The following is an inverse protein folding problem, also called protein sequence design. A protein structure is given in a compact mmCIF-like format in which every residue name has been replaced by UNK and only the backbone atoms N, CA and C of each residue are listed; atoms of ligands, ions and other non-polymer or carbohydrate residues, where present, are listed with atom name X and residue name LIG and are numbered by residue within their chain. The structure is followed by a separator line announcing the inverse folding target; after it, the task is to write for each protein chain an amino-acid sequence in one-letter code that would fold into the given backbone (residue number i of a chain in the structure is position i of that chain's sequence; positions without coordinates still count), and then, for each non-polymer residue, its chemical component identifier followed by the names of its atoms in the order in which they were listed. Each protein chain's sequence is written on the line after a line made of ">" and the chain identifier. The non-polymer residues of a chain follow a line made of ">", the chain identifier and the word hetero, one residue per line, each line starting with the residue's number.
data_IF_527315835262
#
_entry.id   IF_527315835262
#
_cell.length_a   1.000
_cell.length_b   1.000
_cell.length_c   1.000
_cell.angle_alpha   90.00
_cell.angle_beta   90.00
_cell.angle_gamma   90.00
#
_symmetry.space_group_name_H-M   'P 1'
#
loop_
_entity.id
_entity.type
_entity.pdbx_description
1 polymer ?
#
# COMPACT_ATOMS: atom_id res chain seq x y z
N UNK A 1 -7.51 -3.12 19.57
CA UNK A 1 -6.63 -2.66 18.21
C UNK A 1 -5.03 -3.52 18.86
N UNK A 2 -4.89 -4.66 17.97
CA UNK A 2 -3.80 -5.69 17.76
C UNK A 2 -2.95 -4.61 17.16
N UNK A 3 -2.27 -4.09 17.59
CA UNK A 3 -1.17 -3.78 16.67
C UNK A 3 0.09 -4.73 17.38
N UNK A 4 0.43 -5.99 16.07
CA UNK A 4 1.37 -6.79 15.80
C UNK A 4 2.44 -5.56 15.11
N UNK A 5 3.01 -4.95 15.97
CA UNK A 5 4.31 -4.14 15.58
C UNK A 5 5.28 -4.79 14.78
N UNK A 6 5.06 -5.44 13.85
CA UNK A 6 6.40 -6.09 13.26
C UNK A 6 7.91 -5.23 12.70
N UNK A 7 8.54 -4.95 13.75
CA UNK A 7 9.74 -4.39 13.02
C UNK A 7 10.20 -5.29 12.15
N UNK A 8 10.63 -5.14 11.07
CA UNK A 8 12.16 -5.46 9.70
C UNK A 8 12.75 -5.29 10.04
N UNK A 9 14.15 -5.51 9.84
CA UNK A 9 15.54 -5.18 9.20
C UNK A 9 15.42 -5.33 8.18
N UNK A 10 16.46 -4.23 7.26
CA UNK A 10 16.78 -4.37 6.29
C UNK A 10 18.18 -3.86 5.75
N UNK A 11 18.58 -4.03 4.53
CA UNK A 11 20.03 -3.55 4.20
C UNK A 11 19.77 -2.88 2.96
N UNK A 12 19.67 -1.56 2.62
CA UNK A 12 19.02 -0.71 1.18
C UNK A 12 20.31 -0.12 0.84
N UNK A 13 21.12 -0.54 0.13
CA UNK A 13 22.79 0.83 -0.47
C UNK A 13 23.68 0.58 0.60
N UNK A 14 23.49 -0.50 0.74
CA UNK A 14 24.80 -0.68 2.42
C UNK A 14 24.41 -0.46 3.64
N UNK A 15 22.85 0.64 3.80
CA UNK A 15 22.66 0.86 4.98
C UNK A 15 21.57 0.55 5.62
N UNK A 16 22.05 0.36 6.87
CA UNK A 16 20.68 -0.43 7.91
C UNK A 16 19.18 0.19 7.90
N UNK A 17 18.10 -0.27 7.89
CA UNK A 17 17.00 0.36 8.37
C UNK A 17 15.87 -0.30 8.86
N UNK A 18 15.22 0.11 9.34
CA UNK A 18 13.68 -0.75 10.43
C UNK A 18 12.58 -0.31 9.26
N UNK A 19 12.02 -0.79 9.55
CA UNK A 19 10.55 -0.26 8.92
C UNK A 19 9.26 -1.05 9.97
N UNK A 20 7.83 -0.18 10.13
CA UNK A 20 7.06 -0.43 10.93
C UNK A 20 5.78 -0.10 9.37
N UNK A 21 4.67 -1.08 9.87
CA UNK A 21 3.37 -0.22 8.90
C UNK A 21 2.25 -0.15 9.83
N UNK A 22 1.69 1.15 9.10
CA UNK A 22 0.53 1.53 10.27
C UNK A 22 -0.91 1.66 8.85
N UNK A 23 -1.96 1.44 9.23
CA UNK A 23 -3.28 1.80 8.61
C UNK A 23 -3.69 3.52 9.04
N UNK A 24 -3.75 4.14 8.47
CA UNK A 24 -4.13 5.78 8.74
C UNK A 24 -5.47 6.23 8.21
N UNK A 25 -6.03 6.99 8.78
CA UNK A 25 -7.02 7.53 7.43
C UNK A 25 -6.15 8.58 7.03
N UNK A 26 -5.91 8.43 5.57
CA UNK A 26 -5.84 9.32 4.88
C UNK A 26 -6.47 10.47 4.47
N UNK A 27 -5.79 11.61 3.98
CA UNK A 27 -6.43 13.06 3.80
C UNK A 27 -8.17 12.88 3.39
N UNK A 28 -9.20 13.45 3.44
CA UNK A 28 -10.18 13.29 2.54
C UNK A 28 -10.55 14.00 1.42
N UNK A 29 -10.08 13.39 0.23
CA UNK A 29 -10.25 13.75 -1.03
C UNK A 29 -11.49 12.45 -1.57
N UNK A 30 -12.32 13.69 -1.50
CA UNK A 30 -13.82 13.11 -2.48
C UNK A 30 -13.97 12.38 -3.63
N UNK A 31 -15.02 11.26 -3.49
CA UNK A 31 -14.53 10.70 -4.82
C UNK A 31 -15.37 11.09 -5.92
N UNK A 32 -14.50 11.89 -7.00
CA UNK A 32 -15.30 12.32 -7.80
C UNK A 32 -16.47 11.95 -9.00
N UNK A 33 -16.52 11.02 -8.73
CA UNK A 33 -17.70 10.11 -9.25
C UNK A 33 -19.05 9.81 -7.90
N UNK A 34 -19.17 10.82 -6.75
CA UNK A 34 -19.47 10.05 -5.97
C UNK A 34 -21.11 10.98 -6.37
N UNK A 35 -22.04 10.51 -6.71
CA UNK A 35 -23.02 11.27 -6.54
C UNK A 35 -24.16 11.36 -5.54
N UNK A 36 -24.70 12.79 -5.31
CA UNK A 36 -25.36 13.17 -3.75
C UNK A 36 -26.75 12.55 -4.23
N UNK A 37 -27.24 11.19 -3.28
CA UNK A 37 -28.40 10.81 -3.24
C UNK A 37 -29.13 11.77 -2.80
N UNK A 38 -30.04 12.47 -3.86
CA UNK A 38 -31.14 13.22 -2.96
C UNK A 38 -32.47 12.83 -1.85
N UNK A 39 -32.56 11.07 -2.08
CA UNK A 39 -33.36 10.34 -0.89
C UNK A 39 -32.68 10.28 0.31
N UNK A 40 -31.21 10.59 0.61
CA UNK A 40 -30.64 10.26 2.09
C UNK A 40 -29.92 11.32 2.50
N UNK A 41 -30.28 12.55 2.83
CA UNK A 41 -29.43 13.02 3.52
C UNK A 41 -28.17 12.94 4.36
N UNK A 42 -28.17 11.60 4.49
CA UNK A 42 -26.92 11.56 5.55
C UNK A 42 -25.95 10.72 4.55
N UNK A 43 -26.15 10.47 2.92
CA UNK A 43 -25.65 10.01 1.81
C UNK A 43 -24.85 11.15 1.40
N UNK A 44 -25.10 12.35 2.09
CA UNK A 44 -24.13 13.61 1.27
C UNK A 44 -22.74 13.39 1.57
N UNK A 45 -22.60 13.26 0.25
CA UNK A 45 -20.95 13.50 0.31
C UNK A 45 -20.33 12.35 0.06
N UNK A 46 -20.65 11.59 0.17
CA UNK A 46 -19.87 9.78 0.60
C UNK A 46 -18.62 10.27 1.74
N UNK A 47 -19.17 10.95 2.80
CA UNK A 47 -18.36 11.93 3.62
C UNK A 47 -17.81 10.30 4.65
N UNK A 48 -18.78 9.20 4.84
CA UNK A 48 -18.31 8.18 5.30
C UNK A 48 -17.25 6.96 4.48
N UNK A 49 -17.43 7.41 3.21
CA UNK A 49 -16.26 6.28 2.16
C UNK A 49 -14.82 6.91 2.74
N UNK A 50 -15.10 8.72 3.26
CA UNK A 50 -13.76 9.29 3.27
C UNK A 50 -13.11 8.71 4.85
N UNK A 51 -14.30 8.53 5.66
CA UNK A 51 -13.76 8.39 7.27
C UNK A 51 -13.43 7.26 7.07
N UNK A 52 -13.69 6.18 6.73
CA UNK A 52 -13.56 4.90 6.67
C UNK A 52 -12.26 4.30 5.62
N UNK A 53 -11.96 5.29 4.85
CA UNK A 53 -10.73 4.58 4.11
C UNK A 53 -9.75 4.65 5.05
N UNK A 54 -8.62 3.69 5.02
CA UNK A 54 -7.75 4.11 5.73
C UNK A 54 -6.54 3.26 4.36
N UNK A 55 -5.22 4.15 4.43
CA UNK A 55 -4.10 4.23 3.81
C UNK A 55 -2.69 3.40 4.27
N UNK A 56 -2.72 2.09 4.34
CA UNK A 56 -1.15 1.64 4.49
C UNK A 56 0.04 2.84 4.40
N UNK A 57 0.73 3.20 5.49
CA UNK A 57 2.09 3.82 5.29
C UNK A 57 3.22 2.69 5.80
N UNK A 58 4.16 2.73 5.36
CA UNK A 58 5.44 2.22 5.23
C UNK A 58 6.06 3.67 6.07
N UNK A 59 6.52 3.24 7.60
CA UNK A 59 7.60 4.01 7.97
C UNK A 59 9.33 3.25 8.27
N UNK A 60 9.79 3.88 7.35
CA UNK A 60 11.01 3.72 7.40
C UNK A 60 12.20 4.12 9.12
N UNK A 61 12.54 3.84 9.70
CA UNK A 61 13.31 4.39 10.93
C UNK A 61 14.88 3.84 10.35
N UNK A 62 15.60 4.70 11.10
CA UNK A 62 17.01 4.99 11.43
C UNK A 62 17.66 3.71 12.36
N UNK A 63 18.58 3.57 12.13
CA UNK A 63 18.92 2.20 13.51
C UNK A 63 18.55 2.90 15.08
N UNK A 64 18.73 3.74 15.42
CA UNK A 64 18.59 4.77 16.60
C UNK A 64 17.02 5.24 16.54
N UNK A 65 16.18 4.54 15.82
CA UNK A 65 14.61 4.37 15.86
C UNK A 65 13.94 5.65 15.00
N UNK A 66 14.39 6.98 14.82
CA UNK A 66 14.43 8.21 14.37
C UNK A 66 13.89 7.80 13.14
N UNK A 67 12.56 8.64 12.69
CA UNK A 67 11.61 8.38 11.41
C UNK A 67 12.99 9.32 10.54
N UNK A 68 13.04 7.96 9.57
CA UNK A 68 13.85 8.71 8.13
C UNK A 68 12.71 9.27 7.05
N UNK A 69 12.03 8.24 6.74
CA UNK A 69 10.69 8.66 5.83
C UNK A 69 9.29 7.88 6.38
N UNK A 70 8.32 8.32 5.41
CA UNK A 70 6.75 8.19 5.69
C UNK A 70 6.30 7.49 4.33
N UNK A 71 5.71 6.54 3.93
CA UNK A 71 5.49 6.27 2.30
C UNK A 71 4.09 5.85 2.58
N UNK A 72 3.15 6.82 1.91
CA UNK A 72 1.77 6.16 1.64
C UNK A 72 1.58 4.80 0.54
N UNK A 73 1.42 3.80 1.19
CA UNK A 73 1.14 2.57 -0.23
C UNK A 73 -0.01 2.48 -0.66
N UNK A 74 -0.22 3.21 -2.23
CA UNK A 74 -1.47 3.35 -2.65
C UNK A 74 -2.04 2.33 -3.72
N UNK A 75 -3.18 2.32 -3.57
CA UNK A 75 -4.01 0.69 -4.31
C UNK A 75 -4.62 1.39 -5.23
N UNK A 76 -4.76 0.94 -6.45
CA UNK A 76 -5.91 2.09 -7.21
C UNK A 76 -7.25 1.06 -6.89
N UNK A 77 -8.23 2.41 -7.03
CA UNK A 77 -9.92 1.83 -7.07
C UNK A 77 -10.02 1.41 -8.03
N UNK A 78 -10.43 -0.29 -8.60
CA UNK A 78 -10.90 -0.54 -9.52
C UNK A 78 -12.19 -0.85 -9.41
N UNK A 79 -12.52 0.64 -10.79
CA UNK A 79 -14.37 0.40 -10.96
C UNK A 79 -14.80 -0.56 -11.48
N UNK A 80 -16.30 -1.06 -10.97
CA UNK A 80 -16.76 -2.24 -10.80
C UNK A 80 -16.61 -3.35 -10.17
N UNK A 81 -15.63 -3.56 -9.37
CA UNK A 81 -14.88 -3.95 -8.36
C UNK A 81 -15.55 -3.51 -6.60
N UNK A 82 -14.74 -2.34 -6.40
CA UNK A 82 -15.00 -1.79 -5.27
C UNK A 82 -16.21 0.11 -5.78
N UNK A 83 -17.22 -0.01 -4.70
CA UNK A 83 -17.82 0.95 -4.56
C UNK A 83 -17.27 2.35 -4.36
N UNK A 84 -16.23 2.15 -3.39
CA UNK A 84 -15.74 3.39 -2.30
C UNK A 84 -14.35 2.98 -2.63
N UNK A 85 -13.23 3.70 -1.85
CA UNK A 85 -11.48 3.10 -2.12
C UNK A 85 -11.29 2.31 -1.45
N UNK A 86 -10.20 1.72 -2.05
CA UNK A 86 -9.29 0.85 -1.46
C UNK A 86 -9.04 1.01 0.19
N UNK A 87 -9.30 0.29 0.83
CA UNK A 87 -9.38 0.21 2.69
C UNK A 87 -8.16 -0.99 3.11
N UNK A 88 -6.82 -0.29 3.20
CA UNK A 88 -5.71 -1.23 3.73
C UNK A 88 -6.34 -2.03 5.11
N UNK A 89 -6.57 -2.99 5.13
CA UNK A 89 -6.84 -4.18 6.40
C UNK A 89 -5.77 -4.30 7.11
N UNK A 90 -4.66 -5.00 6.46
CA UNK A 90 -3.85 -5.47 6.80
C UNK A 90 -2.63 -5.60 5.93
N UNK A 91 -1.08 -5.69 6.47
CA UNK A 91 -0.09 -6.28 6.16
C UNK A 91 0.24 -8.19 5.87
N UNK A 92 -0.06 -8.96 5.12
CA UNK A 92 0.54 -10.06 5.33
C UNK A 92 1.98 -10.22 4.92
N UNK A 93 2.48 -9.75 4.49
CA UNK A 93 4.40 -10.31 4.38
C UNK A 93 5.02 -8.96 3.81
N UNK A 94 6.23 -8.83 4.41
CA UNK A 94 7.27 -8.35 3.35
C UNK A 94 8.62 -9.16 2.94
N UNK A 95 9.25 -8.45 1.85
CA UNK A 95 10.35 -9.10 1.55
C UNK A 95 11.32 -8.68 0.77
N UNK A 96 12.75 -8.81 0.83
CA UNK A 96 13.17 -8.30 -0.36
C UNK A 96 12.76 -8.60 -1.54
N UNK A 97 12.98 -7.96 -2.79
CA UNK A 97 12.22 -8.28 -3.75
C UNK A 97 13.41 -9.49 -4.98
N UNK A 98 14.54 -9.72 -4.33
CA UNK A 98 15.57 -9.98 -5.13
C UNK A 98 15.90 -9.48 -6.79
N UNK A 99 14.87 -9.63 -7.57
CA UNK A 99 15.18 -9.22 -9.10
C UNK A 99 15.15 -8.07 -9.01
N UNK A 100 14.75 -7.17 -8.29
CA UNK A 100 15.10 -5.77 -8.31
C UNK A 100 16.12 -5.55 -7.07
N UNK A 101 16.97 -4.88 -7.54
CA UNK A 101 17.73 -4.43 -6.72
C UNK A 101 17.35 -3.41 -5.45
N UNK A 102 17.72 -3.25 -4.55
CA UNK A 102 17.29 -2.13 -3.57
C UNK A 102 15.37 -1.76 -3.23
N UNK A 103 14.66 -3.10 -3.58
CA UNK A 103 13.66 -2.95 -3.50
C UNK A 103 13.00 -4.21 -2.47
N UNK A 104 11.64 -3.84 -2.17
CA UNK A 104 11.03 -4.25 -1.16
C UNK A 104 9.85 -4.38 -1.90
N UNK A 105 9.08 -6.42 -1.89
CA UNK A 105 8.19 -6.24 -2.16
C UNK A 105 7.26 -6.36 -0.45
N UNK A 106 6.07 -5.99 -1.00
CA UNK A 106 4.71 -5.56 0.13
C UNK A 106 3.42 -6.50 -0.22
N UNK A 107 2.86 -7.48 0.33
CA UNK A 107 1.68 -8.41 0.30
C UNK A 107 0.58 -7.94 1.27
N UNK A 108 -0.31 -7.12 0.71
CA UNK A 108 -1.52 -6.00 1.63
C UNK A 108 -2.90 -7.18 1.36
N UNK A 109 -3.90 -6.98 2.30
CA UNK A 109 -5.02 -7.40 2.55
C UNK A 109 -5.81 -5.98 2.22
N UNK A 110 -6.64 -5.91 1.20
CA UNK A 110 -7.40 -4.30 0.49
C UNK A 110 -8.96 -4.67 1.03
N UNK A 111 -10.03 -3.77 1.49
CA UNK A 111 -11.25 -4.52 1.41
C UNK A 111 -11.82 -2.72 0.67
N UNK A 112 -13.17 -2.95 0.18
CA UNK A 112 -13.50 -1.68 -0.32
C UNK A 112 -13.82 -0.83 1.05
N UNK A 113 -13.87 0.36 1.07
CA UNK A 113 -14.59 1.27 2.20
C UNK A 113 -15.50 1.69 2.46
N UNK A 114 -16.40 1.15 1.22
CA UNK A 114 -17.83 1.62 1.46
C UNK A 114 -18.33 0.10 1.65
N UNK A 115 -17.99 -1.03 2.15
CA UNK A 115 -18.65 -1.98 2.40
C UNK A 115 -19.63 -1.99 4.13
N UNK A 116 -20.64 -2.53 3.82
CA UNK A 116 -21.36 -2.39 5.60
C UNK A 116 -20.18 -2.41 6.55
N UNK A 117 -20.51 -1.95 7.24
CA UNK A 117 -19.90 -1.68 8.97
C UNK A 117 -21.19 -3.28 9.58
N UNK A 118 -21.38 -3.87 9.13
CA UNK A 118 -21.91 -5.05 9.73
C UNK A 118 -20.77 -5.64 10.74
N UNK A 119 -21.55 -6.23 11.89
CA UNK A 119 -20.41 -6.99 13.13
C UNK A 119 -20.41 -7.95 12.82
N UNK A 120 -21.48 -8.58 12.13
CA UNK A 120 -21.57 -10.46 11.25
C UNK A 120 -20.78 -10.49 10.44
N UNK A 121 -20.80 -9.60 9.55
CA UNK A 121 -19.85 -9.78 7.98
C UNK A 121 -18.67 -9.24 8.06
N UNK A 122 -17.25 -9.97 7.74
CA UNK A 122 -16.27 -9.09 7.10
C UNK A 122 -16.20 -8.58 5.93
N UNK A 123 -16.36 -7.59 5.27
CA UNK A 123 -15.89 -7.17 4.31
C UNK A 123 -15.31 -8.14 3.03
N UNK A 124 -15.22 -8.46 1.68
CA UNK A 124 -14.69 -8.77 1.24
C UNK A 124 -13.63 -8.41 0.94
N UNK A 125 -12.47 -9.06 1.23
CA UNK A 125 -10.72 -9.22 1.21
C UNK A 125 -10.60 -9.50 -0.09
N UNK A 126 -9.82 -8.33 -1.21
CA UNK A 126 -9.29 -9.02 -1.72
C UNK A 126 -7.16 -8.96 -1.34
N UNK A 127 -6.10 -8.97 -2.38
CA UNK A 127 -5.38 -9.42 -1.85
C UNK A 127 -4.43 -8.82 -3.17
N UNK A 128 -2.99 -8.02 -2.78
CA UNK A 128 -2.21 -7.31 -3.97
C UNK A 128 -0.67 -7.73 -3.25
N UNK A 129 0.14 -7.59 -3.94
CA UNK A 129 1.44 -7.34 -3.96
C UNK A 129 1.85 -5.95 -4.70
N UNK A 130 2.80 -4.87 -3.73
CA UNK A 130 3.27 -3.97 -4.37
C UNK A 130 4.77 -4.05 -4.47
N UNK A 131 5.41 -3.21 -5.45
CA UNK A 131 7.13 -3.37 -5.21
C UNK A 131 7.21 -1.55 -5.10
N UNK A 132 8.48 -1.68 -4.29
CA UNK A 132 8.07 -0.23 -3.47
C UNK A 132 10.16 -0.50 -3.82
N UNK A 133 10.63 0.45 -4.13
CA UNK A 133 11.94 0.77 -4.82
C UNK A 133 12.61 2.27 -3.93
N UNK A 134 13.90 1.55 -3.20
CA UNK A 134 14.45 2.74 -2.28
C UNK A 134 15.68 2.99 -3.62
N UNK A 135 15.55 4.44 -3.04
CA UNK A 135 16.94 5.19 -3.74
C UNK A 135 17.73 6.46 -2.36
N UNK A 136 18.63 6.59 -2.76
CA UNK A 136 19.47 7.85 -2.05
C UNK A 136 19.30 9.18 -3.15
N UNK A 137 18.78 10.41 -2.69
CA UNK A 137 18.64 11.64 -3.01
C UNK A 137 19.33 12.77 -1.98
N UNK A 138 20.25 13.05 -2.41
CA UNK A 138 20.59 14.16 -1.46
C UNK A 138 20.99 13.86 0.17
N UNK A 139 21.60 12.56 0.29
CA UNK A 139 21.57 11.96 1.81
C UNK A 139 20.47 11.71 2.19
N UNK A 140 19.35 11.70 1.01
CA UNK A 140 17.88 11.45 2.13
C UNK A 140 17.02 9.64 1.26
N UNK A 141 16.22 8.93 2.02
CA UNK A 141 16.05 7.87 1.54
C UNK A 141 15.12 8.33 0.72
N UNK A 142 14.49 8.27 -0.46
CA UNK A 142 13.63 7.64 -1.45
C UNK A 142 12.76 6.79 -1.70
N UNK A 143 11.71 6.72 -1.57
CA UNK A 143 10.94 5.68 -2.23
C UNK A 143 9.57 5.87 -2.79
N UNK A 144 9.68 4.98 -4.03
CA UNK A 144 8.85 5.13 -5.19
C UNK A 144 8.31 3.76 -4.80
N UNK A 145 6.83 3.71 -4.96
CA UNK A 145 5.82 2.96 -5.70
C UNK A 145 5.73 2.31 -7.03
N UNK A 146 6.72 1.44 -7.61
CA UNK A 146 6.36 0.95 -9.14
C UNK A 146 5.65 0.02 -9.74
N UNK A 147 4.60 0.57 -10.33
CA UNK A 147 3.35 0.02 -10.71
C UNK A 147 3.99 -1.10 -11.95
N UNK A 148 4.59 -0.25 -12.66
CA UNK A 148 5.14 -0.54 -13.99
C UNK A 148 5.20 -2.06 -14.30
N UNK A 149 5.91 -2.74 -13.06
CA UNK A 149 6.05 -4.22 -13.45
C UNK A 149 5.15 -5.15 -12.67
N UNK A 150 3.99 -4.89 -11.85
CA UNK A 150 3.60 -5.81 -11.17
C UNK A 150 2.05 -5.03 -11.38
N UNK A 151 1.83 -4.12 -11.77
CA UNK A 151 -0.04 -3.47 -12.07
C UNK A 151 -0.25 -2.93 -10.65
N UNK A 152 -1.09 -2.04 -10.66
CA UNK A 152 -1.61 -1.98 -9.18
C UNK A 152 -3.44 -1.80 -9.84
N UNK A 153 -4.41 -2.20 -8.90
CA UNK A 153 -3.48 -3.09 -7.75
C UNK A 153 -3.08 -4.55 -8.65
N UNK A 154 -2.04 -5.59 -7.78
CA UNK A 154 -1.20 -6.49 -9.24
C UNK A 154 -2.24 -7.15 -8.83
N UNK A 155 -2.49 -8.49 -9.30
CA UNK A 155 -3.11 -9.76 -9.42
C UNK A 155 -2.23 -11.04 -8.15
N UNK A 156 -0.70 -10.44 -8.13
CA UNK A 156 -0.14 -11.53 -7.34
C UNK A 156 -0.02 -11.51 -5.99
N UNK A 157 -0.83 -12.74 -5.13
CA UNK A 157 -1.24 -12.62 -3.93
C UNK A 157 -0.29 -12.85 -2.69
N UNK A 158 0.82 -13.31 -3.48
CA UNK A 158 2.30 -13.82 -2.64
C UNK A 158 3.54 -13.33 -3.03
N UNK A 159 4.43 -13.37 -2.74
CA UNK A 159 5.76 -12.97 -2.88
C UNK A 159 6.35 -13.45 -3.56
N UNK A 160 6.28 -15.10 -3.82
CA UNK A 160 6.51 -15.83 -4.29
C UNK A 160 6.45 -15.45 -5.83
N UNK A 161 5.18 -14.90 -5.90
CA UNK A 161 4.39 -15.01 -7.21
C UNK A 161 4.72 -14.09 -8.05
N UNK A 162 4.70 -12.48 -6.89
CA UNK A 162 5.61 -11.46 -7.48
C UNK A 162 6.90 -11.51 -8.01
N UNK A 163 8.03 -11.96 -7.41
CA UNK A 163 9.14 -12.24 -7.81
C UNK A 163 9.57 -13.05 -9.26
N UNK A 164 8.43 -14.09 -8.90
CA UNK A 164 8.48 -15.33 -10.79
C UNK A 164 8.09 -14.01 -11.80
N UNK A 165 6.97 -12.96 -11.65
CA UNK A 165 6.45 -12.02 -12.54
C UNK A 165 7.94 -10.96 -12.70
N UNK A 166 8.45 -10.59 -11.55
CA UNK A 166 9.55 -9.20 -12.32
C UNK A 166 10.62 -10.12 -12.75
N UNK A 167 10.90 -11.83 -12.33
CA UNK A 167 11.94 -12.09 -12.96
C UNK A 167 11.88 -11.85 -14.66
N UNK A 168 10.46 -12.65 -14.86
CA UNK A 168 10.14 -12.84 -16.28
C UNK A 168 9.87 -11.41 -17.17
N UNK A 169 9.49 -10.65 -16.51
CA UNK A 169 9.63 -9.17 -17.39
C UNK A 169 10.48 -8.64 -17.47
N UNK A 170 11.75 -9.16 -16.86
CA UNK A 170 13.14 -8.41 -16.75
C UNK A 170 12.78 -6.66 -15.93
N UNK A 171 12.30 -7.22 -15.44
CA UNK A 171 11.77 -5.43 -14.28
C UNK A 171 12.96 -4.67 -13.68
N UNK A 172 14.09 -4.11 -15.12
CA UNK A 172 15.06 -3.58 -14.46
C UNK A 172 14.88 -1.68 -14.40
N UNK A 173 15.54 -0.97 -13.54
CA UNK A 173 15.64 0.32 -13.88
C UNK A 173 16.04 0.91 -14.87
N UNK A 174 15.29 1.61 -15.63
CA UNK A 174 15.90 2.57 -16.57
C UNK A 174 16.66 3.28 -15.98
N UNK A 175 17.89 3.56 -15.83
CA UNK A 175 19.00 4.67 -15.71
C UNK A 175 18.74 5.58 -16.66
N UNK A 176 17.79 7.03 -15.47
CA UNK A 176 18.13 7.76 -16.58
C UNK A 176 19.22 8.49 -16.81
N UNK A 177 19.87 8.38 -17.90
CA UNK A 177 20.85 9.42 -18.12
C UNK A 177 20.96 10.43 -17.84
#
# INVERSE_FOLDING_TARGET
>A
MYEDSAYFAWLFNGRQYYSALASINSDPVPLADCKHDSDNPLADNCNWINERQQTCHLFMLNPDLSVNAVFPINIVRVKGRLVGKPRCSYVKAMAVAKAVPDAMLITLGYSDSAAPADKNESPQEFITTVLLRFSEQNGKLNIQQDDRCLENPSPFKTIAAARKALNSRQCRWLETK
#
